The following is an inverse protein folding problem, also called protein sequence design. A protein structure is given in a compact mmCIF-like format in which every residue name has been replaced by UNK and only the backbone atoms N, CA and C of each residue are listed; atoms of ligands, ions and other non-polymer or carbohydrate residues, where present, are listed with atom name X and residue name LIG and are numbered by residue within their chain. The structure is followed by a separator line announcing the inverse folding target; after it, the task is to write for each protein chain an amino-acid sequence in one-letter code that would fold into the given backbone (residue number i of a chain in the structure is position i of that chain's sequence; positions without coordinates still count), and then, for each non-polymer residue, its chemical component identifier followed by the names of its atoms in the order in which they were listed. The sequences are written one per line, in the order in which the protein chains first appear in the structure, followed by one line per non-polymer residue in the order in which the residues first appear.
data_IF_483473931685
#
_entry.id   IF_483473931685
#
_cell.length_a   1.000
_cell.length_b   1.000
_cell.length_c   1.000
_cell.angle_alpha   90.00
_cell.angle_beta   90.00
_cell.angle_gamma   90.00
#
_symmetry.space_group_name_H-M   'P 1'
#
loop_
_entity.id
_entity.type
_entity.pdbx_description
1 polymer ?
#
# COMPACT_ATOMS: atom_id res chain seq x y z
N UNK A 1 -14.33 -8.56 -9.87
CA UNK A 1 -13.32 -7.66 -11.25
C UNK A 1 -11.35 -7.57 -10.10
N UNK A 2 -10.09 -7.86 -11.03
CA UNK A 2 -8.85 -7.72 -10.22
C UNK A 2 -8.88 -6.41 -9.74
N UNK A 3 -9.27 -6.14 -8.31
CA UNK A 3 -9.15 -4.90 -7.46
C UNK A 3 -7.14 -4.49 -7.69
N UNK A 4 -6.52 -5.21 -7.09
CA UNK A 4 -4.91 -5.15 -6.98
C UNK A 4 -4.01 -4.77 -8.00
N UNK A 5 -4.23 -4.56 -9.07
CA UNK A 5 -3.21 -4.15 -10.20
C UNK A 5 -2.14 -5.00 -10.14
N UNK A 6 -1.73 -6.23 -9.58
CA UNK A 6 -0.47 -6.82 -9.51
C UNK A 6 0.46 -6.86 -10.43
N UNK A 7 -0.38 -7.24 -11.61
CA UNK A 7 0.04 -7.56 -13.00
C UNK A 7 0.75 -6.03 -13.91
N UNK A 8 0.77 -4.72 -13.51
CA UNK A 8 1.32 -3.81 -13.59
C UNK A 8 2.28 -3.20 -12.68
N UNK A 9 2.15 -3.64 -11.38
CA UNK A 9 2.92 -3.22 -10.22
C UNK A 9 4.20 -4.24 -10.58
N UNK A 10 4.09 -5.21 -11.55
CA UNK A 10 5.54 -6.42 -11.54
C UNK A 10 6.28 -5.77 -12.64
N UNK A 11 5.27 -5.25 -13.43
CA UNK A 11 5.28 -4.55 -15.00
C UNK A 11 6.41 -3.85 -14.54
N UNK A 12 6.29 -2.61 -13.94
CA UNK A 12 6.62 -1.65 -13.50
C UNK A 12 8.15 -1.61 -12.60
N UNK A 13 8.00 -2.56 -11.67
CA UNK A 13 9.17 -3.00 -10.94
C UNK A 13 9.73 -3.93 -11.61
N UNK A 14 9.74 -4.43 -12.87
CA UNK A 14 11.00 -5.40 -13.41
C UNK A 14 11.21 -3.85 -14.59
N UNK A 15 10.35 -3.28 -15.10
CA UNK A 15 11.13 -2.12 -16.01
C UNK A 15 11.81 -1.30 -15.03
N UNK A 16 12.38 -0.89 -14.02
CA UNK A 16 12.92 -0.38 -12.94
C UNK A 16 13.85 -0.82 -13.01
N UNK A 17 13.79 -2.18 -12.56
CA UNK A 17 15.29 -3.07 -12.06
C UNK A 17 15.91 -3.33 -13.20
N UNK A 18 15.58 -3.19 -14.61
CA UNK A 18 15.87 -3.69 -15.57
C UNK A 18 16.01 -5.07 -15.66
N UNK A 19 14.89 -6.19 -15.04
CA UNK A 19 14.94 -7.57 -15.13
C UNK A 19 14.10 -7.93 -16.54
N UNK A 20 14.82 -8.82 -16.53
CA UNK A 20 14.16 -9.90 -17.46
C UNK A 20 13.19 -10.92 -16.98
N UNK A 21 12.14 -11.46 -17.59
CA UNK A 21 11.65 -12.62 -17.43
C UNK A 21 11.73 -13.97 -16.87
N UNK A 22 12.71 -14.22 -17.37
CA UNK A 22 13.84 -15.07 -16.48
C UNK A 22 14.09 -15.24 -15.54
N UNK A 23 14.39 -13.60 -15.07
CA UNK A 23 15.18 -12.94 -13.85
C UNK A 23 13.60 -12.81 -12.89
N UNK A 24 13.15 -12.34 -13.13
CA UNK A 24 11.59 -12.12 -12.45
C UNK A 24 11.22 -13.86 -12.57
N UNK A 25 10.92 -14.79 -13.25
CA UNK A 25 10.66 -16.19 -12.94
C UNK A 25 11.10 -16.60 -11.77
N UNK A 26 12.52 -16.70 -11.46
CA UNK A 26 13.18 -17.62 -10.53
C UNK A 26 12.89 -16.70 -9.00
N UNK A 27 12.48 -15.30 -8.82
CA UNK A 27 12.20 -14.61 -7.69
C UNK A 27 10.52 -15.03 -7.44
N UNK A 28 9.94 -15.53 -8.51
CA UNK A 28 9.06 -15.84 -8.12
C UNK A 28 8.42 -17.34 -8.23
N UNK A 29 9.33 -18.03 -8.03
CA UNK A 29 9.58 -19.62 -8.00
C UNK A 29 8.58 -20.13 -9.30
N UNK A 30 8.74 -19.56 -10.76
CA UNK A 30 7.95 -19.90 -11.70
C UNK A 30 8.42 -19.94 -12.62
N UNK A 31 8.48 -20.26 -14.13
CA UNK A 31 9.06 -20.35 -15.60
C UNK A 31 8.73 -18.21 -15.44
N UNK A 32 9.84 -18.07 -16.78
CA UNK A 32 9.92 -16.97 -16.98
C UNK A 32 8.55 -16.71 -18.07
N UNK A 33 8.20 -17.79 -18.70
CA UNK A 33 6.80 -18.02 -19.58
C UNK A 33 5.73 -17.57 -18.78
N UNK A 34 5.56 -17.84 -17.42
CA UNK A 34 4.58 -17.78 -16.53
C UNK A 34 4.35 -16.64 -16.23
N UNK A 35 5.54 -15.99 -16.21
CA UNK A 35 5.56 -14.13 -15.33
C UNK A 35 5.17 -13.96 -16.97
N UNK A 36 5.60 -13.89 -18.27
CA UNK A 36 4.91 -13.06 -19.30
C UNK A 36 3.34 -13.75 -19.24
N UNK A 37 2.74 -14.52 -19.03
CA UNK A 37 1.69 -14.69 -18.78
C UNK A 37 0.57 -13.79 -17.77
N UNK A 38 1.42 -13.50 -17.41
CA UNK A 38 0.78 -12.71 -15.59
C UNK A 38 0.76 -11.38 -16.36
N UNK A 39 2.29 -11.09 -16.91
CA UNK A 39 2.09 -9.37 -17.79
C UNK A 39 1.63 -9.31 -18.71
N UNK A 40 0.58 -10.12 -19.33
CA UNK A 40 0.15 -10.12 -20.27
C UNK A 40 -1.51 -10.03 -20.07
N UNK A 41 -1.45 -10.29 -18.39
CA UNK A 41 -3.29 -10.74 -18.01
C UNK A 41 -3.85 -11.70 -18.38
N UNK A 42 -3.06 -12.94 -19.45
CA UNK A 42 -3.78 -14.13 -19.59
C UNK A 42 -3.80 -15.01 -18.72
N UNK A 43 -2.74 -14.82 -17.45
CA UNK A 43 -2.95 -16.07 -16.46
C UNK A 43 -3.03 -14.84 -14.99
N UNK A 44 -3.92 -15.02 -14.15
CA UNK A 44 -3.66 -14.20 -12.59
C UNK A 44 -2.56 -14.66 -12.22
N UNK A 45 -1.74 -13.56 -11.37
CA UNK A 45 -0.76 -14.04 -10.15
C UNK A 45 -1.33 -15.03 -8.87
N UNK A 46 -0.82 -15.82 -8.74
CA UNK A 46 -1.05 -17.30 -7.26
C UNK A 46 -0.64 -16.35 -6.01
N UNK A 47 -1.25 -16.61 -5.07
CA UNK A 47 -0.83 -15.92 -3.57
C UNK A 47 0.60 -15.78 -3.58
N UNK A 48 1.08 -17.49 -3.69
CA UNK A 48 2.66 -17.66 -3.90
C UNK A 48 3.74 -16.88 -4.53
N UNK A 49 3.29 -16.47 -5.69
CA UNK A 49 4.09 -15.51 -7.08
C UNK A 49 4.05 -14.19 -6.42
N UNK A 50 2.78 -13.91 -6.12
CA UNK A 50 2.81 -12.51 -5.43
C UNK A 50 3.44 -12.04 -4.50
N UNK A 51 3.22 -13.00 -3.44
CA UNK A 51 4.47 -12.78 -1.85
C UNK A 51 5.64 -13.47 -2.55
N UNK A 52 6.24 -13.96 -3.48
CA UNK A 52 7.57 -14.02 -3.15
C UNK A 52 8.30 -13.72 -3.95
N UNK A 53 7.23 -12.64 -5.20
CA UNK A 53 7.95 -11.22 -5.66
C UNK A 53 8.29 -10.25 -4.80
N UNK A 54 7.14 -9.84 -4.27
CA UNK A 54 7.26 -9.12 -3.33
C UNK A 54 8.17 -8.79 -2.53
N UNK A 55 8.32 -9.79 -1.75
CA UNK A 55 9.95 -10.16 -0.92
C UNK A 55 11.07 -10.18 -1.45
N UNK A 56 10.88 -10.37 -2.81
CA UNK A 56 12.20 -10.33 -3.43
C UNK A 56 12.57 -9.30 -4.18
N UNK A 57 12.13 -7.92 -4.29
CA UNK A 57 11.78 -7.03 -4.93
C UNK A 57 11.58 -5.85 -3.80
N UNK A 58 11.30 -6.75 -2.54
CA UNK A 58 11.25 -5.19 -1.66
C UNK A 58 10.56 -4.31 -1.95
N UNK A 59 10.08 -3.89 -2.85
CA UNK A 59 9.02 -2.51 -3.40
C UNK A 59 7.40 -2.54 -2.52
N UNK A 60 7.21 -1.47 -1.89
CA UNK A 60 5.96 -0.74 -1.62
C UNK A 60 4.57 -0.84 -2.27
N UNK A 61 5.24 -0.95 -3.86
CA UNK A 61 4.46 -1.11 -5.24
C UNK A 61 3.51 -2.48 -4.79
N UNK A 62 4.74 -3.25 -4.83
CA UNK A 62 4.24 -4.83 -4.92
C UNK A 62 3.51 -5.13 -3.71
N UNK A 63 3.87 -4.87 -2.51
CA UNK A 63 3.01 -5.03 -1.19
C UNK A 63 1.53 -4.64 -1.76
N UNK A 64 1.26 -3.28 -1.95
CA UNK A 64 0.08 -2.90 -1.98
C UNK A 64 -0.51 -3.42 -3.19
N UNK A 65 -0.26 -3.72 -4.05
CA UNK A 65 -1.19 -4.41 -5.30
C UNK A 65 -1.44 -5.68 -4.79
N UNK A 66 -0.07 -6.96 -4.00
CA UNK A 66 -0.54 -8.12 -3.02
C UNK A 66 -1.71 -7.95 -2.34
N UNK A 67 -2.06 -7.34 -1.52
CA UNK A 67 -2.57 -6.75 -0.51
C UNK A 67 -4.04 -6.18 -1.27
N UNK A 68 -4.01 -5.93 -2.12
CA UNK A 68 -5.26 -4.97 -2.79
C UNK A 68 -5.91 -6.37 -3.11
N UNK A 69 -5.21 -7.50 -3.64
CA UNK A 69 -5.67 -8.60 -4.55
C UNK A 69 -6.52 -9.84 -3.38
N UNK A 70 -5.72 -9.55 -2.44
CA UNK A 70 -6.14 -10.51 -1.47
C UNK A 70 -7.45 -9.95 -0.37
N UNK A 71 -7.24 -8.61 -0.44
CA UNK A 71 -8.63 -8.13 0.18
C UNK A 71 -9.70 -7.60 0.04
N UNK A 72 -9.19 -7.83 -1.44
CA UNK A 72 -10.42 -7.09 -1.99
C UNK A 72 -10.56 -5.60 -2.52
N UNK A 73 -9.64 -4.67 -2.06
CA UNK A 73 -9.53 -3.13 -2.33
C UNK A 73 -9.43 -2.69 -1.29
N UNK A 74 -10.24 -3.19 0.14
CA UNK A 74 -10.21 -3.17 1.86
C UNK A 74 -8.28 -2.87 1.89
N UNK A 75 -7.61 -2.16 1.46
CA UNK A 75 -6.38 -1.92 1.58
C UNK A 75 -6.03 -0.54 1.03
N UNK A 76 -4.70 0.18 1.61
CA UNK A 76 -4.22 1.20 0.91
C UNK A 76 -4.21 0.97 -1.17
N UNK A 77 -4.82 1.22 -1.84
CA UNK A 77 -4.06 0.84 -3.42
C UNK A 77 -2.73 2.13 -3.90
N UNK A 78 -2.15 1.45 -4.66
CA UNK A 78 -1.10 2.09 -5.65
C UNK A 78 -1.74 2.96 -6.30
N UNK A 79 -1.14 4.44 -5.94
CA UNK A 79 -1.75 5.88 -7.03
C UNK A 79 -0.66 5.54 -8.39
N UNK A 80 -1.13 5.63 -9.20
CA UNK A 80 -0.30 5.45 -10.57
C UNK A 80 -0.55 6.34 -11.26
N UNK A 81 -1.39 7.36 -11.25
CA UNK A 81 -1.63 8.80 -11.28
C UNK A 81 -1.25 10.08 -10.81
N UNK A 82 -0.43 9.71 -9.90
CA UNK A 82 0.03 11.11 -8.59
C UNK A 82 1.06 11.13 -8.53
N UNK A 83 1.53 12.21 -8.58
CA UNK A 83 2.91 12.96 -8.18
C UNK A 83 4.00 11.95 -7.35
N UNK A 84 4.43 10.75 -7.18
CA UNK A 84 5.54 10.13 -6.35
C UNK A 84 6.44 10.75 -6.60
N UNK A 85 7.02 11.59 -6.73
CA UNK A 85 8.62 12.46 -6.77
C UNK A 85 8.71 13.06 -5.03
N UNK A 86 9.46 12.52 -4.19
CA UNK A 86 9.86 12.39 -3.17
C UNK A 86 9.36 14.07 -2.60
N UNK A 87 9.49 15.01 -2.56
CA UNK A 87 9.34 15.99 -2.28
C UNK A 87 7.40 16.35 -2.91
N UNK A 88 7.15 15.91 -3.22
CA UNK A 88 5.83 15.80 -4.04
C UNK A 88 5.36 14.98 -2.91
N UNK A 89 5.48 13.62 -2.46
CA UNK A 89 4.70 13.00 -1.80
C UNK A 89 4.69 13.22 -0.35
N UNK A 90 5.86 14.01 -0.29
CA UNK A 90 6.22 14.63 1.26
C UNK A 90 5.28 15.65 1.72
N UNK A 91 5.34 16.57 0.80
CA UNK A 91 4.40 17.41 1.01
C UNK A 91 3.09 17.36 0.93
N UNK A 92 2.59 16.47 0.33
CA UNK A 92 1.20 15.44 0.00
C UNK A 92 1.15 15.57 1.42
N UNK A 93 1.81 14.55 1.78
CA UNK A 93 1.74 13.42 3.01
C UNK A 93 1.00 14.81 4.30
N UNK A 94 1.92 15.66 4.75
CA UNK A 94 1.72 17.00 5.24
C UNK A 94 0.88 17.35 5.63
N UNK A 95 0.27 17.75 3.94
CA UNK A 95 -1.18 18.21 3.77
C UNK A 95 -2.63 17.62 4.81
N UNK A 96 -2.55 16.12 4.03
CA UNK A 96 -3.43 14.91 4.22
C UNK A 96 -3.45 14.80 5.73
N UNK A 97 -2.33 14.79 6.29
CA UNK A 97 -1.94 14.66 7.79
C UNK A 97 -2.39 15.81 8.98
N UNK A 98 -2.40 17.18 8.46
CA UNK A 98 -3.04 17.67 8.75
C UNK A 98 -4.53 18.27 8.59
N UNK A 99 -5.06 17.70 7.47
CA UNK A 99 -6.80 17.39 6.94
C UNK A 99 -7.45 16.04 8.02
N UNK A 100 -6.76 15.26 8.47
CA UNK A 100 -6.91 14.05 9.16
C UNK A 100 -7.18 14.42 10.74
N UNK A 101 -6.04 15.40 10.98
CA UNK A 101 -6.38 15.75 12.51
C UNK A 101 -7.20 17.12 12.78
N UNK A 102 -7.81 18.22 11.27
CA UNK A 102 -8.48 18.94 12.00
C UNK A 102 -9.84 18.05 11.92
N UNK A 103 -10.29 16.73 10.91
CA UNK A 103 -11.27 15.98 11.20
C UNK A 103 -11.56 15.69 12.23
N UNK A 104 -10.59 15.01 12.99
CA UNK A 104 -10.68 13.90 14.01
C UNK A 104 -11.04 15.16 15.14
N UNK A 105 -10.32 16.37 15.23
CA UNK A 105 -11.01 17.47 16.72
C UNK A 105 -12.41 17.46 16.07
N UNK A 106 -12.58 17.16 14.70
CA UNK A 106 -14.17 17.71 14.60
C UNK A 106 -15.24 16.69 14.83
N UNK A 107 -14.72 15.32 15.09
CA UNK A 107 -15.53 14.35 15.17
C UNK A 107 -16.33 14.01 16.73
N UNK A 108 -17.75 13.90 16.73
CA UNK A 108 -18.76 13.89 17.34
C UNK A 108 -18.58 12.84 18.46
N UNK A 109 -17.13 11.75 18.45
CA UNK A 109 -16.85 10.86 19.23
C UNK A 109 -17.49 10.69 20.49
N UNK A 110 -17.94 11.42 21.41
CA UNK A 110 -18.31 11.26 22.73
C UNK A 110 -20.07 11.15 22.56
N UNK A 111 -21.23 11.25 21.55
CA UNK A 111 -22.03 10.68 21.19
C UNK A 111 -22.16 9.06 20.86
N UNK A 112 -23.44 8.77 21.55
CA UNK A 112 -23.83 7.40 21.46
C UNK A 112 -24.52 7.31 20.22
N UNK A 113 -24.95 5.97 19.39
CA UNK A 113 -25.38 5.83 18.63
C UNK A 113 -26.89 6.32 18.42
N UNK A 114 -27.65 6.48 19.32
CA UNK A 114 -28.38 7.10 19.82
C UNK A 114 -28.74 8.25 19.80
N UNK A 115 -27.96 9.08 19.81
CA UNK A 115 -27.56 10.33 19.69
C UNK A 115 -27.60 11.11 18.64
N UNK A 116 -27.17 9.97 17.65
CA UNK A 116 -26.26 10.68 16.12
C UNK A 116 -27.37 11.31 15.44
N UNK A 117 -27.36 12.54 15.00
CA UNK A 117 -27.97 12.54 13.85
C UNK A 117 -27.71 12.46 12.72
N UNK A 118 -28.30 12.24 11.81
CA UNK A 118 -27.73 12.08 10.09
C UNK A 118 -26.34 13.21 9.85
N UNK A 119 -26.38 14.25 10.38
CA UNK A 119 -25.05 15.23 10.28
C UNK A 119 -24.42 15.09 11.01
N UNK A 120 -24.36 13.91 12.27
CA UNK A 120 -22.82 13.65 12.91
C UNK A 120 -22.90 12.08 11.86
N UNK A 121 -23.33 11.49 11.36
CA UNK A 121 -22.74 9.93 11.04
C UNK A 121 -22.70 10.61 9.89
N UNK A 122 -22.37 11.91 9.13
CA UNK A 122 -21.88 11.91 7.73
C UNK A 122 -20.86 12.86 8.53
N UNK A 123 -20.61 13.40 9.19
CA UNK A 123 -19.17 13.93 9.83
C UNK A 123 -18.36 12.62 10.14
N UNK A 124 -18.77 11.85 10.57
CA UNK A 124 -18.03 10.62 11.13
C UNK A 124 -17.41 9.97 9.91
N UNK A 125 -18.60 9.89 9.05
CA UNK A 125 -17.81 9.41 7.63
C UNK A 125 -16.64 9.97 6.67
N UNK A 126 -16.71 10.88 7.10
CA UNK A 126 -15.99 12.09 6.25
C UNK A 126 -14.46 12.11 7.13
N UNK A 127 -14.83 12.40 8.70
CA UNK A 127 -13.66 11.54 9.13
C UNK A 127 -12.80 10.26 9.16
N UNK A 128 -13.32 9.79 8.79
CA UNK A 128 -12.88 8.04 8.53
C UNK A 128 -12.21 8.48 7.21
N UNK A 129 -12.64 8.93 6.13
CA UNK A 129 -12.14 8.62 5.10
C UNK A 129 -11.30 9.90 4.77
N UNK A 130 -11.08 10.83 5.35
CA UNK A 130 -9.78 12.14 6.07
C UNK A 130 -8.40 10.92 6.76
N UNK A 131 -8.53 10.29 7.44
CA UNK A 131 -8.20 9.22 8.01
C UNK A 131 -7.38 8.14 6.74
N UNK A 132 -8.40 7.37 6.19
CA UNK A 132 -7.82 6.60 4.73
C UNK A 132 -7.02 7.56 3.97
N UNK A 133 -7.38 8.98 3.58
CA UNK A 133 -6.60 9.74 2.56
C UNK A 133 -5.00 10.13 3.37
N UNK A 134 -4.98 10.04 4.42
CA UNK A 134 -3.91 10.43 5.32
C UNK A 134 -3.17 8.49 5.56
N UNK A 135 -3.76 7.65 5.75
CA UNK A 135 -2.88 6.79 5.61
C UNK A 135 -2.80 6.01 4.35
N UNK A 136 -2.95 6.72 3.09
CA UNK A 136 -2.89 6.66 1.75
C UNK A 136 -1.52 7.26 1.68
N UNK A 137 -1.28 8.31 1.74
CA UNK A 137 -0.05 9.47 1.67
C UNK A 137 0.88 8.83 2.49
N UNK A 138 1.08 8.63 4.14
CA UNK A 138 1.95 8.10 4.57
C UNK A 138 2.56 7.02 3.69
N UNK A 139 1.65 6.15 3.46
CA UNK A 139 2.31 4.44 2.83
C UNK A 139 2.82 4.82 1.89
N UNK A 140 2.54 5.88 0.57
CA UNK A 140 3.01 6.13 -0.38
C UNK A 140 4.45 7.06 -0.31
N UNK A 141 4.57 7.66 0.60
CA UNK A 141 5.36 8.49 1.02
C UNK A 141 6.55 7.61 1.55
N UNK A 142 6.19 6.42 2.40
CA UNK A 142 7.56 5.79 3.10
C UNK A 142 8.01 4.89 2.13
N UNK A 143 6.96 4.30 1.00
CA UNK A 143 7.55 3.48 -0.36
C UNK A 143 8.42 4.62 -1.08
N UNK A 144 7.89 5.76 -0.96
CA UNK A 144 9.05 6.45 -2.11
C UNK A 144 10.32 6.86 -1.58
N UNK A 145 10.37 6.94 -0.34
CA UNK A 145 11.75 7.36 1.01
C UNK A 145 12.50 5.84 0.72
N UNK A 146 11.87 5.03 1.11
CA UNK A 146 12.25 3.48 0.62
C UNK A 146 13.39 3.67 -0.33
N UNK A 147 12.68 3.53 -1.89
CA UNK A 147 13.13 3.67 -3.01
C UNK A 147 14.69 4.46 -3.01
N UNK A 148 14.04 5.71 -2.30
CA UNK A 148 14.85 6.37 -2.51
C UNK A 148 16.32 7.19 -1.99
N UNK A 149 15.85 6.23 -0.51
CA UNK A 149 17.25 5.95 0.58
C UNK A 149 17.71 4.52 0.49
N UNK A 150 17.39 3.55 -0.02
CA UNK A 150 17.71 2.32 -0.33
C UNK A 150 17.34 1.29 1.00
N UNK A 151 16.32 1.49 1.56
CA UNK A 151 15.74 1.32 2.77
C UNK A 151 15.00 -0.02 2.16
N UNK A 152 14.85 -1.01 3.29
CA UNK A 152 13.98 -2.54 2.94
C UNK A 152 12.51 -1.94 3.51
N UNK A 153 11.31 -1.90 2.31
CA UNK A 153 10.31 -1.60 2.89
C UNK A 153 9.51 -3.13 4.13
N UNK A 154 9.83 -4.13 3.81
CA UNK A 154 9.54 -4.98 4.85
C UNK A 154 9.75 -4.68 5.95
N UNK A 155 11.77 -4.76 6.21
CA UNK A 155 12.28 -4.88 7.51
C UNK A 155 11.52 -3.48 8.40
N UNK A 156 11.49 -2.50 7.55
CA UNK A 156 10.65 -1.64 8.29
C UNK A 156 9.51 -1.75 9.04
N UNK A 157 8.30 -2.52 8.50
CA UNK A 157 7.44 -3.25 8.96
C UNK A 157 7.92 -3.92 9.64
N UNK A 158 8.85 -4.92 9.64
CA UNK A 158 9.50 -6.09 10.84
C UNK A 158 9.88 -5.34 12.22
N UNK A 159 10.89 -4.21 11.76
CA UNK A 159 10.92 -3.49 13.15
C UNK A 159 10.36 -2.89 13.65
N UNK A 160 8.82 -2.29 13.18
CA UNK A 160 7.78 -1.37 13.72
C UNK A 160 7.23 -2.80 14.37
N UNK A 161 6.78 -4.20 13.95
CA UNK A 161 5.80 -5.37 14.60
C UNK A 161 6.85 -5.30 16.02
N UNK A 162 8.01 -5.50 15.60
CA UNK A 162 9.16 -5.70 16.80
C UNK A 162 9.04 -4.60 18.30
N UNK A 163 9.18 -3.35 17.83
CA UNK A 163 8.86 -2.72 18.56
C UNK A 163 7.13 -2.59 19.48
N UNK A 164 6.15 -3.19 18.66
CA UNK A 164 4.92 -3.26 18.93
C UNK A 164 4.55 -4.28 19.84
N UNK A 165 4.87 -5.24 19.85
CA UNK A 165 5.25 -6.66 20.51
C UNK A 165 6.19 -6.35 21.78
N UNK A 166 7.51 -5.57 21.48
CA UNK A 166 8.39 -5.14 22.82
C UNK A 166 6.99 -4.05 23.75
N UNK A 167 6.05 -3.24 23.37
CA UNK A 167 5.29 -2.59 24.16
C UNK A 167 3.85 -3.26 24.35
N UNK A 168 4.11 -4.09 24.34
CA UNK A 168 2.43 -5.60 24.07
C UNK A 168 1.70 -5.09 23.76
N UNK A 169 1.32 -4.41 22.56
CA UNK A 169 0.27 -4.03 21.76
C UNK A 169 0.32 -5.28 20.93
N UNK A 170 1.25 -6.00 20.61
CA UNK A 170 1.53 -7.52 19.66
C UNK A 170 1.95 -8.45 20.80
N UNK A 171 0.77 -9.22 20.38
CA UNK A 171 1.80 -10.85 20.84
C UNK A 171 3.39 -11.43 19.73
#
# INVERSE_FOLDING_TARGET
MAVGHFTEALKDVMKRRGDTLAKAGRAAHVDGSQVGKILKGTRKASEPVMRATAHHYDDGQLFLAAAAEVTGGASVPWLDCADLHPSSAHIKTIEEIREAEQALLRMPITKTLEQLSVGDRQSIKDSLMEQIEAITALTHNISVLCRKYDFSYLSLWEEHRNELRAKKYMK
#
